data_IF_932564830651
#
_entry.id   IF_932564830651
#
_cell.length_a   1.000
_cell.length_b   1.000
_cell.length_c   1.000
_cell.angle_alpha   90.00
_cell.angle_beta   90.00
_cell.angle_gamma   90.00
#
_symmetry.space_group_name_H-M   'P 1'
#
loop_
_entity.id
_entity.type
_entity.pdbx_description
1 polymer ?
#
# COMPACT_ATOMS: atom_id res chain seq x y z
N UNK A 1 9.90 5.10 12.17
CA UNK A 1 9.00 4.67 10.71
C UNK A 1 8.21 5.78 10.57
N UNK A 2 7.57 6.36 9.65
CA UNK A 2 6.78 7.79 10.00
C UNK A 2 4.83 6.39 10.20
N UNK A 3 4.46 7.35 10.69
CA UNK A 3 3.06 6.73 11.10
C UNK A 3 2.58 6.42 9.26
N UNK A 4 1.50 5.12 9.37
CA UNK A 4 0.92 5.06 8.09
C UNK A 4 -0.36 4.76 8.35
N UNK A 5 -1.60 5.62 7.67
CA UNK A 5 -2.43 5.87 8.01
C UNK A 5 -3.37 5.93 6.99
N UNK A 6 -4.57 4.91 6.84
CA UNK A 6 -5.26 4.43 6.05
C UNK A 6 -6.88 5.26 6.34
N UNK A 7 -6.98 5.44 5.19
CA UNK A 7 -8.49 5.57 5.10
C UNK A 7 -9.34 4.19 5.16
N UNK A 8 -10.55 3.93 5.34
CA UNK A 8 -10.73 2.80 6.02
C UNK A 8 -11.02 1.98 4.64
N UNK A 9 -11.39 2.73 3.67
CA UNK A 9 -12.06 2.00 2.44
C UNK A 9 -10.47 1.67 1.51
N UNK A 10 -9.74 2.08 1.57
CA UNK A 10 -8.18 1.98 0.99
C UNK A 10 -7.90 0.60 2.17
N UNK A 11 -7.64 0.47 3.36
CA UNK A 11 -7.44 -0.33 3.89
C UNK A 11 -8.61 -1.50 3.61
N UNK A 12 -9.57 -1.92 3.15
CA UNK A 12 -10.26 -3.03 2.81
C UNK A 12 -10.21 -3.49 1.29
N UNK A 13 -9.49 -2.33 0.30
CA UNK A 13 -9.11 -2.86 -1.07
C UNK A 13 -8.05 -3.32 -0.92
N UNK A 14 -6.69 -2.62 0.35
CA UNK A 14 -6.38 -3.43 0.38
C UNK A 14 -5.88 -5.41 0.24
N UNK A 15 -7.15 -5.41 1.71
CA UNK A 15 -7.50 -6.44 1.77
C UNK A 15 -8.44 -7.43 0.68
N UNK A 16 -8.57 -6.67 0.01
CA UNK A 16 -9.49 -7.47 -1.48
C UNK A 16 -8.39 -7.62 -1.71
N UNK A 17 -7.43 -6.79 -2.59
CA UNK A 17 -6.31 -7.30 -3.15
C UNK A 17 -5.30 -8.23 -2.92
N UNK A 18 -5.05 -8.75 -1.88
CA UNK A 18 -4.98 -9.70 -0.97
C UNK A 18 -5.48 -11.23 -1.34
N UNK A 19 -6.60 -11.16 -1.60
CA UNK A 19 -7.61 -12.13 -1.76
C UNK A 19 -7.36 -12.61 -3.23
N UNK A 20 -7.88 -11.31 -4.17
CA UNK A 20 -8.06 -11.83 -5.44
C UNK A 20 -6.46 -11.44 -6.36
N UNK A 21 -5.64 -10.85 -6.14
CA UNK A 21 -4.07 -10.84 -6.69
C UNK A 21 -2.82 -10.69 -6.10
N UNK A 22 -2.29 -11.74 -5.26
CA UNK A 22 -1.44 -10.96 -4.17
C UNK A 22 0.08 -10.56 -4.75
N UNK A 23 -0.24 -10.67 -6.29
CA UNK A 23 1.36 -9.80 -6.80
C UNK A 23 1.28 -8.65 -7.14
N UNK A 24 -0.55 -7.85 -7.24
CA UNK A 24 -0.83 -6.53 -7.20
C UNK A 24 -0.62 -6.21 -5.55
N UNK A 25 -0.91 -6.59 -4.65
CA UNK A 25 -1.17 -6.19 -3.48
C UNK A 25 0.21 -5.79 -3.04
N UNK A 26 1.13 -7.11 -3.44
CA UNK A 26 2.68 -7.22 -3.05
C UNK A 26 3.51 -5.34 -3.32
N UNK A 27 2.56 -5.55 -5.22
CA UNK A 27 3.32 -4.39 -5.44
C UNK A 27 2.65 -2.91 -5.11
N UNK A 28 1.41 -2.79 -4.29
CA UNK A 28 0.59 -1.69 -3.74
C UNK A 28 1.99 -1.54 -2.16
N UNK A 29 1.74 -2.55 -1.74
CA UNK A 29 3.00 -2.30 -0.28
C UNK A 29 4.23 -2.12 -0.69
N UNK A 30 4.92 -2.42 -1.85
CA UNK A 30 6.16 -1.66 -2.01
C UNK A 30 5.95 -0.34 -2.59
N UNK A 31 4.93 0.51 -3.08
CA UNK A 31 4.52 1.80 -3.24
C UNK A 31 4.58 2.00 -1.90
N UNK A 32 3.82 1.78 -1.38
CA UNK A 32 3.76 2.46 0.21
C UNK A 32 4.94 2.78 0.20
N UNK A 33 6.28 2.19 0.58
CA UNK A 33 7.34 1.96 1.34
C UNK A 33 8.19 2.97 0.66
N UNK A 34 7.95 2.99 -0.66
CA UNK A 34 8.33 3.94 -1.49
C UNK A 34 7.80 5.06 -0.93
N UNK A 35 6.79 5.30 -0.98
CA UNK A 35 6.29 6.93 -0.52
C UNK A 35 6.57 7.29 0.63
N UNK A 36 7.17 5.97 1.32
CA UNK A 36 7.39 6.38 2.93
C UNK A 36 8.93 6.66 3.05
N UNK A 37 9.80 6.20 2.12
CA UNK A 37 11.24 6.71 1.98
C UNK A 37 11.03 8.21 1.23
N UNK A 38 10.47 8.54 0.14
CA UNK A 38 10.43 9.85 -0.62
C UNK A 38 9.32 9.65 -1.25
N UNK A 39 7.98 10.70 -0.81
CA UNK A 39 7.16 10.76 -0.97
C UNK A 39 6.35 11.16 -2.34
N UNK A 40 7.65 12.05 -2.97
CA UNK A 40 7.34 12.36 -4.65
C UNK A 40 8.56 11.99 -5.85
N UNK A 41 9.29 11.42 -5.51
CA UNK A 41 10.23 10.79 -6.37
C UNK A 41 10.28 9.28 -6.67
N UNK A 42 10.07 8.48 -7.69
CA UNK A 42 10.11 7.23 -7.93
C UNK A 42 11.42 6.35 -7.66
#
# INVERSE_FOLDING_TARGET
>A
MRSLEFDPAAFEDLAWWIQQDRDKAFRIVNLIKDVQRDSFRG
#
